data_IF_784988192878
#
_entry.id   IF_784988192878
#
_cell.length_a   1.000
_cell.length_b   1.000
_cell.length_c   1.000
_cell.angle_alpha   90.00
_cell.angle_beta   90.00
_cell.angle_gamma   90.00
#
_symmetry.space_group_name_H-M   'P 1'
#
loop_
_entity.id
_entity.type
_entity.pdbx_description
1 polymer ?
#
# COMPACT_ATOMS: atom_id res chain seq x y z
N UNK A 1 -20.37 -19.20 -27.03
CA UNK A 1 -19.54 -18.20 -27.48
C UNK A 1 -18.78 -17.90 -27.79
N UNK A 2 -18.05 -17.53 -29.06
CA UNK A 2 -16.48 -17.60 -29.00
C UNK A 2 -15.95 -16.27 -27.95
N UNK A 3 -14.32 -16.36 -27.08
CA UNK A 3 -14.11 -15.50 -26.38
C UNK A 3 -13.84 -14.14 -27.68
N UNK A 4 -14.04 -12.80 -27.30
CA UNK A 4 -13.51 -12.08 -28.30
C UNK A 4 -12.04 -12.07 -28.50
N UNK A 5 -11.67 -11.83 -29.30
CA UNK A 5 -10.48 -11.70 -29.68
C UNK A 5 -9.88 -10.29 -29.70
N UNK A 6 -9.43 -10.20 -28.55
CA UNK A 6 -8.69 -9.26 -28.27
C UNK A 6 -7.14 -8.48 -29.06
N UNK A 7 -7.74 -7.85 -30.28
CA UNK A 7 -6.85 -7.17 -31.17
C UNK A 7 -5.96 -6.21 -30.28
N UNK A 8 -5.63 -5.99 -29.23
CA UNK A 8 -4.98 -5.42 -28.93
C UNK A 8 -3.47 -5.67 -28.78
N UNK A 9 -2.78 -6.14 -30.12
CA UNK A 9 -1.28 -6.84 -30.56
C UNK A 9 -0.73 -5.73 -29.85
N UNK A 10 0.68 -6.58 -29.41
CA UNK A 10 1.53 -6.12 -28.34
C UNK A 10 2.33 -4.79 -29.66
N UNK A 11 2.19 -4.12 -28.92
CA UNK A 11 3.39 -2.43 -29.83
C UNK A 11 2.56 -1.65 -30.08
N UNK A 12 1.19 -1.30 -30.18
CA UNK A 12 0.93 0.56 -30.34
C UNK A 12 0.55 1.28 -29.34
N UNK A 13 1.36 1.51 -28.35
CA UNK A 13 1.42 2.19 -27.43
C UNK A 13 2.39 3.18 -27.50
N UNK A 14 2.02 4.58 -27.53
CA UNK A 14 2.94 5.79 -28.14
C UNK A 14 3.98 6.17 -26.74
N UNK A 15 5.02 6.98 -27.67
CA UNK A 15 5.96 7.93 -26.02
C UNK A 15 5.85 7.87 -24.74
N UNK A 16 5.15 7.20 -24.68
CA UNK A 16 4.54 7.80 -23.03
C UNK A 16 4.20 6.74 -21.77
N UNK A 17 4.04 5.08 -22.65
CA UNK A 17 3.22 4.19 -22.16
C UNK A 17 4.42 3.26 -22.20
N UNK A 18 4.63 2.70 -20.62
CA UNK A 18 5.45 2.34 -20.01
C UNK A 18 5.87 0.43 -20.31
N UNK A 19 4.78 -0.12 -21.10
CA UNK A 19 4.70 -1.16 -21.71
C UNK A 19 3.66 -1.60 -20.36
N UNK A 20 2.40 -2.53 -20.94
CA UNK A 20 1.72 -3.14 -20.12
C UNK A 20 2.35 -4.65 -18.96
N UNK A 21 2.56 -4.88 -17.86
CA UNK A 21 2.63 -5.38 -16.97
C UNK A 21 1.71 -7.16 -17.29
N UNK A 22 1.95 -7.86 -16.58
CA UNK A 22 1.49 -9.44 -17.06
C UNK A 22 0.17 -9.31 -16.94
N UNK A 23 -0.88 -9.81 -17.47
CA UNK A 23 -2.27 -9.70 -17.66
C UNK A 23 -2.96 -10.72 -16.28
N UNK A 24 -3.41 -9.94 -15.53
CA UNK A 24 -4.29 -10.65 -14.55
C UNK A 24 -5.73 -11.02 -14.68
N UNK A 25 -6.07 -12.92 -14.71
CA UNK A 25 -7.12 -13.46 -15.24
C UNK A 25 -8.24 -12.97 -13.94
N UNK A 26 -8.16 -12.67 -13.08
CA UNK A 26 -9.06 -12.36 -12.35
C UNK A 26 -10.12 -11.04 -12.57
N UNK A 27 -8.66 -10.06 -12.37
CA UNK A 27 -9.36 -8.74 -12.81
C UNK A 27 -9.59 -8.54 -14.57
N UNK A 28 -9.53 -9.19 -15.00
CA UNK A 28 -9.55 -9.02 -17.06
C UNK A 28 -8.67 -7.84 -17.30
N UNK A 29 -7.95 -7.60 -16.80
CA UNK A 29 -6.74 -6.32 -16.75
C UNK A 29 -5.32 -6.36 -16.52
N UNK A 30 -4.82 -5.96 -17.36
CA UNK A 30 -3.34 -5.81 -16.99
C UNK A 30 -2.96 -5.50 -15.81
N UNK A 31 -1.87 -6.08 -14.85
CA UNK A 31 -1.34 -5.84 -13.69
C UNK A 31 -1.12 -4.51 -13.20
N UNK A 32 -0.50 -3.15 -14.35
CA UNK A 32 -0.33 -1.85 -14.37
C UNK A 32 -1.59 -1.32 -14.28
N UNK A 33 -2.84 -2.13 -14.90
CA UNK A 33 -4.02 -1.55 -14.82
C UNK A 33 -4.90 -1.00 -13.64
N UNK A 34 -4.31 -2.27 -13.02
CA UNK A 34 -4.69 -2.79 -11.70
C UNK A 34 -4.33 -2.51 -10.43
N UNK A 35 -3.66 -1.78 -10.00
CA UNK A 35 -2.79 -1.48 -9.00
C UNK A 35 -4.13 -1.57 -8.09
N UNK A 36 -3.83 -2.73 -6.87
CA UNK A 36 -4.30 -2.81 -5.88
C UNK A 36 -4.31 -1.54 -4.85
N UNK A 37 -4.78 -0.46 -5.15
CA UNK A 37 -4.70 0.50 -4.33
C UNK A 37 -4.84 0.06 -2.92
N UNK A 38 -5.73 -0.34 -2.57
CA UNK A 38 -6.29 -0.87 -1.10
C UNK A 38 -5.10 -1.52 -0.10
N UNK A 39 -4.20 -2.61 -1.34
CA UNK A 39 -2.75 -3.38 -0.74
C UNK A 39 -2.44 -2.14 -0.36
N UNK A 40 -1.66 -1.71 -1.67
CA UNK A 40 -0.22 -0.16 -1.11
C UNK A 40 -1.07 0.79 -0.09
N UNK A 41 -2.02 1.09 -0.15
CA UNK A 41 -2.72 2.01 0.90
C UNK A 41 -2.64 1.20 2.12
N UNK A 42 -3.09 0.10 2.40
CA UNK A 42 -3.00 -0.57 3.75
C UNK A 42 -1.22 -1.20 4.36
N UNK A 43 -0.26 -1.41 3.38
CA UNK A 43 0.67 -1.67 3.55
C UNK A 43 1.39 0.10 4.27
N UNK A 44 1.37 0.58 3.28
CA UNK A 44 1.71 2.17 3.65
C UNK A 44 1.41 3.03 4.27
N UNK A 45 0.01 2.53 5.07
CA UNK A 45 -0.79 2.84 6.24
C UNK A 45 0.36 2.57 7.45
N UNK A 46 0.59 1.14 7.12
CA UNK A 46 1.17 0.34 8.30
C UNK A 46 2.85 0.82 8.83
N UNK A 47 3.11 0.90 7.62
CA UNK A 47 5.05 1.19 7.65
C UNK A 47 5.02 2.96 7.94
N UNK A 48 4.37 3.86 7.37
CA UNK A 48 4.30 5.51 7.56
C UNK A 48 3.85 5.21 8.87
N UNK A 49 2.77 4.87 9.63
CA UNK A 49 2.31 4.88 11.16
C UNK A 49 3.70 4.43 12.05
N UNK A 50 4.42 3.04 11.54
CA UNK A 50 5.34 2.77 12.32
C UNK A 50 7.01 3.47 12.21
N UNK A 51 7.15 4.29 11.44
CA UNK A 51 7.98 5.60 10.99
C UNK A 51 7.74 6.62 12.14
N UNK A 52 6.45 7.17 12.10
CA UNK A 52 6.07 8.07 12.80
C UNK A 52 5.89 7.54 14.25
N UNK A 53 5.90 6.48 14.74
CA UNK A 53 6.27 6.06 15.89
C UNK A 53 4.99 6.05 16.87
N UNK A 54 3.73 5.78 16.29
CA UNK A 54 2.61 5.83 16.38
C UNK A 54 1.40 4.36 16.54
N UNK A 55 0.81 3.51 17.83
CA UNK A 55 0.08 2.92 18.09
C UNK A 55 -0.92 2.78 16.95
N UNK A 56 -1.60 1.34 16.52
CA UNK A 56 -3.13 1.41 16.12
C UNK A 56 -3.72 1.99 16.78
N UNK A 57 -3.89 2.04 18.34
CA UNK A 57 -5.07 2.47 19.40
C UNK A 57 -4.78 4.55 19.46
N UNK A 58 -3.88 4.97 18.87
CA UNK A 58 -3.28 6.13 18.93
C UNK A 58 -3.96 6.74 17.42
N UNK A 59 -3.68 6.07 16.58
CA UNK A 59 -4.33 6.50 15.04
C UNK A 59 -6.45 6.36 14.74
N UNK A 60 -6.26 5.51 15.88
CA UNK A 60 -7.98 5.11 15.64
C UNK A 60 -8.66 6.19 16.73
N UNK A 61 -7.41 6.20 17.88
CA UNK A 61 -8.60 7.74 18.66
C UNK A 61 -8.41 9.53 17.68
N UNK A 62 -7.03 9.43 17.04
CA UNK A 62 -6.77 10.76 16.40
C UNK A 62 -7.94 10.67 15.16
N UNK A 63 -8.55 9.42 14.34
CA UNK A 63 -9.58 8.93 13.38
C UNK A 63 -11.10 9.77 14.07
N UNK A 64 -10.73 8.90 15.64
CA UNK A 64 -12.52 9.27 16.47
C UNK A 64 -12.23 10.81 16.71
N UNK A 65 -11.28 11.47 17.26
CA UNK A 65 -11.27 13.07 17.53
C UNK A 65 -11.55 13.82 16.13
N UNK A 66 -11.31 13.34 15.36
CA UNK A 66 -11.71 13.81 13.70
C UNK A 66 -13.13 13.84 13.50
N UNK A 67 -14.02 13.09 14.00
CA UNK A 67 -15.16 13.00 13.34
C UNK A 67 -15.80 11.71 12.99
N UNK A 68 -14.72 10.68 12.76
CA UNK A 68 -14.98 9.59 12.18
C UNK A 68 -14.60 8.32 13.62
N UNK A 69 -15.46 7.72 13.70
CA UNK A 69 -15.72 6.69 14.75
C UNK A 69 -14.32 5.01 14.60
N UNK A 70 -13.86 5.36 14.80
CA UNK A 70 -12.83 4.24 14.51
C UNK A 70 -12.12 3.59 16.28
N UNK A 71 -11.25 2.09 15.92
CA UNK A 71 -11.12 1.38 17.15
C UNK A 71 -9.81 0.35 16.29
N UNK A 72 -8.96 0.91 17.15
CA UNK A 72 -7.83 -0.32 17.36
C UNK A 72 -7.99 -1.52 16.32
N UNK A 73 -8.98 -1.93 16.66
CA UNK A 73 -9.15 -3.52 15.81
C UNK A 73 -9.54 -3.10 14.03
N UNK A 74 -10.16 -1.90 14.23
CA UNK A 74 -10.80 -1.43 12.40
C UNK A 74 -9.51 -1.38 11.83
N UNK A 75 -8.10 -0.58 12.78
CA UNK A 75 -7.07 -0.31 11.88
C UNK A 75 -6.49 -1.54 11.11
N UNK A 76 -6.14 -2.66 12.81
CA UNK A 76 -5.35 -3.67 12.61
C UNK A 76 -6.19 -4.60 11.35
N UNK A 77 -7.52 -4.60 10.92
CA UNK A 77 -8.04 -5.33 9.84
C UNK A 77 -7.78 -4.28 8.64
N UNK A 78 -7.61 -3.34 8.67
CA UNK A 78 -7.01 -2.46 7.45
C UNK A 78 -5.67 -2.66 7.36
N UNK A 79 -4.77 -3.11 8.16
CA UNK A 79 -3.33 -3.09 7.38
C UNK A 79 -3.04 -4.76 7.27
N UNK A 80 -3.68 -5.68 7.72
CA UNK A 80 -4.49 -6.86 7.25
C UNK A 80 -4.85 -7.21 6.01
N UNK A 81 -5.10 -6.18 5.33
CA UNK A 81 -5.90 -6.09 4.27
C UNK A 81 -7.67 -7.16 4.62
N UNK A 82 -7.80 -7.19 5.22
CA UNK A 82 -9.27 -7.74 5.98
C UNK A 82 -10.74 -6.69 5.67
N UNK A 83 -10.38 -5.49 5.54
CA UNK A 83 -11.24 -4.52 5.53
C UNK A 83 -10.80 -3.33 4.50
N UNK A 84 -12.05 -3.47 4.02
CA UNK A 84 -11.90 -2.25 2.88
C UNK A 84 -11.97 -0.85 3.87
N UNK A 85 -11.23 0.55 2.80
CA UNK A 85 -11.09 1.87 3.25
C UNK A 85 -12.01 2.62 2.81
N UNK A 86 -12.78 3.07 2.79
CA UNK A 86 -13.75 4.39 2.21
C UNK A 86 -13.29 5.39 2.01
N UNK A 87 -13.60 6.38 1.04
CA UNK A 87 -12.23 6.96 0.72
C UNK A 87 -12.24 8.84 1.36
N UNK A 88 -13.13 8.86 2.28
CA UNK A 88 -13.00 9.79 3.34
C UNK A 88 -12.25 9.17 4.94
N UNK A 89 -12.42 8.10 5.02
CA UNK A 89 -11.41 7.33 5.90
C UNK A 89 -9.97 7.45 5.65
N UNK A 90 -9.64 7.20 4.21
CA UNK A 90 -8.47 7.09 3.55
C UNK A 90 -8.00 8.60 3.50
N UNK A 91 -8.57 9.66 3.04
CA UNK A 91 -8.10 10.88 3.07
C UNK A 91 -7.88 11.44 4.38
N UNK A 92 -8.53 11.29 5.50
CA UNK A 92 -8.14 11.10 7.20
C UNK A 92 -7.16 10.59 7.78
N UNK A 93 -6.80 9.21 7.40
CA UNK A 93 -5.59 8.66 7.54
C UNK A 93 -4.40 9.66 6.70
N UNK A 94 -4.64 9.53 5.87
CA UNK A 94 -3.55 10.57 5.15
C UNK A 94 -2.76 11.55 5.71
N UNK A 95 -3.90 12.68 5.86
CA UNK A 95 -3.70 13.52 6.65
C UNK A 95 -3.30 13.20 8.37
N UNK A 96 -3.60 12.50 9.14
CA UNK A 96 -3.29 12.15 10.26
C UNK A 96 -1.69 11.48 10.08
N UNK A 97 -1.17 10.86 9.26
CA UNK A 97 0.08 10.51 8.88
C UNK A 97 0.82 11.94 8.44
N UNK A 98 0.30 12.72 8.58
CA UNK A 98 1.07 14.03 7.66
C UNK A 98 1.50 13.89 5.83
N UNK A 99 0.54 12.90 5.56
CA UNK A 99 1.33 12.81 3.36
C UNK A 99 -0.56 13.31 3.04
N UNK A 100 -0.05 13.16 1.77
CA UNK A 100 -1.57 12.96 0.71
C UNK A 100 -1.87 11.39 0.43
N UNK A 101 -3.32 11.72 -0.05
CA UNK A 101 -4.05 10.17 -0.28
C UNK A 101 -2.90 9.82 -1.53
N UNK A 102 -2.66 10.37 -2.40
CA UNK A 102 -2.12 10.07 -3.94
C UNK A 102 -0.56 9.06 -3.04
N UNK A 103 0.01 9.58 -2.10
CA UNK A 103 1.10 8.94 -1.33
C UNK A 103 1.43 7.73 -0.83
N UNK A 104 -0.28 7.53 -0.69
CA UNK A 104 -0.49 5.95 0.52
C UNK A 104 -1.23 5.65 -1.02
N UNK A 105 -1.59 5.52 -2.10
CA UNK A 105 -2.20 5.24 -3.56
C UNK A 105 -1.29 5.17 -4.66
N UNK A 106 0.30 5.25 -4.32
CA UNK A 106 1.02 5.06 -5.35
C UNK A 106 1.24 3.88 -6.33
N UNK A 107 1.69 3.77 -7.59
CA UNK A 107 1.75 2.02 -8.27
C UNK A 107 3.51 1.59 -7.66
N UNK A 108 3.88 2.49 -6.47
CA UNK A 108 5.35 1.82 -5.76
C UNK A 108 5.35 2.53 -4.74
N UNK A 109 6.16 1.88 -3.61
CA UNK A 109 5.92 2.66 -2.41
C UNK A 109 6.97 4.07 -2.60
N UNK A 110 6.47 4.90 -1.63
CA UNK A 110 7.25 6.45 -1.14
C UNK A 110 8.67 5.75 -1.32
N UNK A 111 9.26 7.01 -1.43
CA UNK A 111 11.00 6.79 -1.63
C UNK A 111 11.47 6.80 0.28
N UNK A 112 10.59 7.59 1.12
CA UNK A 112 10.97 7.11 2.03
C UNK A 112 10.26 6.02 2.96
N UNK A 113 9.24 5.68 2.38
CA UNK A 113 9.04 4.05 3.29
C UNK A 113 10.07 3.14 2.79
N UNK A 114 10.44 3.24 1.31
CA UNK A 114 11.59 2.24 0.97
C UNK A 114 13.03 2.16 1.52
N UNK A 115 12.86 3.54 1.64
CA UNK A 115 14.44 3.35 2.52
C UNK A 115 14.17 2.95 3.80
N UNK A 116 13.00 3.10 4.55
CA UNK A 116 12.91 2.57 6.04
C UNK A 116 13.34 0.79 6.25
N UNK A 117 11.98 0.48 4.71
CA UNK A 117 12.38 -1.00 4.77
C UNK A 117 13.66 -1.52 4.29
N UNK A 118 13.88 -0.90 3.59
CA UNK A 118 15.91 -1.68 3.49
C UNK A 118 16.09 -1.68 4.59
N UNK A 119 16.53 -0.41 5.32
CA UNK A 119 17.64 -0.35 6.64
C UNK A 119 16.53 -1.25 7.52
N UNK A 120 15.35 -1.41 7.60
CA UNK A 120 15.16 -2.64 8.58
C UNK A 120 15.45 -3.91 8.19
N UNK A 121 15.31 -4.11 6.92
CA UNK A 121 16.05 -5.78 6.01
C UNK A 121 17.79 -5.81 6.34
N UNK A 122 18.73 -4.53 6.46
CA UNK A 122 19.55 -4.54 6.46
C UNK A 122 20.00 -4.97 8.00
N UNK A 123 18.87 -4.42 9.02
CA UNK A 123 19.63 -4.69 10.13
C UNK A 123 19.00 -6.21 10.76
N UNK A 124 17.73 -6.90 10.59
CA UNK A 124 17.64 -7.71 10.56
C UNK A 124 18.20 -9.19 9.84
N UNK A 125 19.50 -8.85 8.55
CA UNK A 125 20.24 -9.44 8.07
C UNK A 125 21.71 -9.45 9.34
N UNK A 126 21.99 -8.57 9.69
CA UNK A 126 23.41 -8.27 10.64
C UNK A 126 22.65 -8.47 11.90
N UNK A 127 21.42 -8.87 12.52
CA UNK A 127 20.80 -9.55 13.75
C UNK A 127 21.65 -11.34 12.95
N UNK A 128 21.31 -12.03 12.20
CA UNK A 128 21.13 -12.80 12.08
C UNK A 128 22.46 -13.56 11.64
N UNK A 129 23.29 -13.01 11.28
CA UNK A 129 24.63 -13.46 11.40
C UNK A 129 25.53 -13.06 12.58
N UNK A 130 25.14 -12.59 13.81
CA UNK A 130 25.72 -12.56 15.32
C UNK A 130 25.25 -13.72 15.91
N UNK A 131 24.29 -14.07 15.62
CA UNK A 131 23.31 -15.30 16.59
C UNK A 131 23.94 -16.66 16.04
N UNK A 132 24.89 -16.44 15.08
CA UNK A 132 25.76 -17.87 14.42
C UNK A 132 26.41 -18.44 14.55
N UNK A 133 27.12 -17.21 15.66
CA UNK A 133 28.36 -17.86 16.30
C UNK A 133 28.47 -17.62 17.74
N UNK A 134 27.82 -18.94 18.26
CA UNK A 134 27.93 -19.61 19.24
C UNK A 134 28.50 -21.22 19.18
#
# INVERSE_FOLDING_TARGET
MKEANDDSAPGTYGDRDPGGGPWIEKHQLREWFYPEASAMFADTLRFKRQMIGITQAELAERMTAAGIPFYDSTVAKIEKRQRRVHLDEAQLIARILGVDIAYMTGTDYPEDVREWLNEQHRQQLNVRRSSGKA
#
